data_IF_493212997339
#
_entry.id   IF_493212997339
#
_cell.length_a   1.000
_cell.length_b   1.000
_cell.length_c   1.000
_cell.angle_alpha   90.00
_cell.angle_beta   90.00
_cell.angle_gamma   90.00
#
_symmetry.space_group_name_H-M   'P 1'
#
loop_
_entity.id
_entity.type
_entity.pdbx_description
1 polymer ?
#
# COMPACT_ATOMS: atom_id res chain seq x y z
N UNK A 1 7.43 9.88 14.21
CA UNK A 1 6.57 9.44 13.25
C UNK A 1 6.81 10.19 11.81
N UNK A 2 6.85 9.35 10.70
CA UNK A 2 7.18 9.54 9.37
C UNK A 2 6.21 8.35 8.81
N UNK A 3 5.27 9.51 8.48
CA UNK A 3 4.07 9.01 7.75
C UNK A 3 4.16 10.07 6.15
N UNK A 4 4.75 8.70 5.56
CA UNK A 4 4.82 8.82 3.91
C UNK A 4 3.00 8.85 3.44
N UNK A 5 2.66 9.84 2.49
CA UNK A 5 1.71 10.47 2.22
C UNK A 5 1.72 10.69 0.71
N UNK A 6 0.94 10.53 -0.49
CA UNK A 6 0.75 11.15 -1.63
C UNK A 6 -0.36 12.15 -1.53
N UNK A 7 -0.04 13.29 -2.53
CA UNK A 7 -0.92 14.01 -2.48
C UNK A 7 -1.37 14.63 -3.65
N UNK A 8 -2.76 15.14 -3.94
CA UNK A 8 -3.53 16.01 -5.52
C UNK A 8 -3.50 17.44 -5.66
N UNK A 9 -2.90 17.15 -6.99
CA UNK A 9 -2.44 19.33 -6.98
C UNK A 9 -3.35 19.74 -8.21
N UNK A 10 -4.26 18.58 -8.45
CA UNK A 10 -5.54 19.38 -9.37
C UNK A 10 -6.72 19.47 -9.06
N UNK A 11 -7.46 20.33 -9.12
CA UNK A 11 -8.71 20.55 -9.82
C UNK A 11 -9.12 20.75 -11.50
N UNK A 12 -9.57 19.64 -12.06
CA UNK A 12 -10.08 19.18 -13.37
C UNK A 12 -9.01 17.98 -14.06
N UNK A 13 -10.65 17.54 -15.45
CA UNK A 13 -10.53 16.23 -16.07
C UNK A 13 -8.98 15.86 -16.31
N UNK A 14 -9.91 14.37 -16.51
CA UNK A 14 -9.30 13.18 -17.63
C UNK A 14 -7.79 12.38 -17.62
N UNK A 15 -8.32 11.17 -17.05
CA UNK A 15 -7.53 10.06 -16.89
C UNK A 15 -6.35 9.88 -16.38
N UNK A 16 -5.29 11.26 -15.83
CA UNK A 16 -4.22 11.55 -15.62
C UNK A 16 -4.03 11.35 -13.65
N UNK A 17 -2.93 10.70 -13.38
CA UNK A 17 -2.59 10.20 -12.12
C UNK A 17 -3.09 11.34 -11.01
N UNK A 18 -3.90 10.98 -10.24
CA UNK A 18 -4.37 12.28 -9.42
C UNK A 18 -3.66 12.40 -7.69
N UNK A 19 -2.44 11.92 -7.66
CA UNK A 19 -1.54 11.90 -6.76
C UNK A 19 0.15 11.75 -7.17
N UNK A 20 1.08 12.77 -6.76
CA UNK A 20 1.97 12.97 -6.90
C UNK A 20 2.71 12.10 -5.80
N UNK A 21 3.99 11.89 -6.00
CA UNK A 21 5.00 11.89 -4.73
C UNK A 21 4.53 10.95 -3.83
N UNK A 22 5.77 10.22 -3.06
CA UNK A 22 5.96 10.01 -1.81
C UNK A 22 6.49 11.44 -0.96
N UNK A 23 5.18 12.04 -0.43
CA UNK A 23 5.73 13.27 0.16
C UNK A 23 5.35 12.67 2.09
N UNK A 24 6.88 13.47 3.44
CA UNK A 24 6.71 13.33 4.17
C UNK A 24 6.35 14.18 4.89
N UNK A 25 5.38 14.33 5.81
CA UNK A 25 4.71 15.24 6.49
C UNK A 25 5.57 16.06 7.62
N UNK A 26 5.91 17.19 7.89
CA UNK A 26 7.17 18.18 8.13
C UNK A 26 6.37 18.74 9.26
N UNK A 27 5.58 19.42 9.49
CA UNK A 27 4.50 20.13 10.50
C UNK A 27 3.17 19.70 10.07
N UNK A 28 2.58 19.62 11.37
CA UNK A 28 0.55 20.01 11.43
C UNK A 28 1.04 21.88 11.72
N UNK A 29 0.16 22.32 10.70
CA UNK A 29 -0.05 24.24 10.65
C UNK A 29 -1.77 24.18 11.30
N UNK A 30 -2.70 23.43 10.97
CA UNK A 30 -3.57 23.32 11.86
C UNK A 30 -4.24 21.93 11.49
N UNK A 31 -5.64 22.09 12.54
CA UNK A 31 -6.21 20.36 11.97
C UNK A 31 -6.41 19.95 10.75
N UNK A 32 -6.13 20.83 9.96
CA UNK A 32 -6.87 20.27 8.67
C UNK A 32 -5.63 20.37 7.83
N UNK A 33 -4.16 21.04 7.88
CA UNK A 33 -3.20 21.78 7.46
C UNK A 33 -2.13 21.44 7.47
N UNK A 34 -1.52 21.06 6.53
CA UNK A 34 -0.19 20.02 7.00
C UNK A 34 1.06 20.98 6.00
N UNK A 35 2.33 21.01 6.54
CA UNK A 35 3.62 20.82 5.47
C UNK A 35 4.34 19.75 5.26
N UNK A 36 4.58 19.69 4.08
CA UNK A 36 4.73 18.38 3.23
C UNK A 36 5.74 18.47 2.49
N UNK A 37 6.95 17.52 2.45
CA UNK A 37 7.86 17.90 1.73
C UNK A 37 8.30 16.45 0.63
N UNK A 38 8.63 16.71 -0.40
CA UNK A 38 8.92 15.86 -1.23
C UNK A 38 9.93 14.94 -0.66
N UNK A 39 9.80 13.52 -0.76
CA UNK A 39 10.70 12.58 -0.75
C UNK A 39 11.34 11.80 -1.91
N UNK A 40 11.41 12.91 -3.12
CA UNK A 40 12.52 12.34 -3.97
C UNK A 40 14.18 13.22 -3.95
N UNK A 41 15.11 11.69 -4.04
CA UNK A 41 16.38 12.55 -3.85
C UNK A 41 16.75 13.23 -4.36
N UNK A 42 16.34 13.41 -5.90
CA UNK A 42 16.80 14.20 -7.15
C UNK A 42 16.35 15.45 -7.45
N UNK A 43 15.63 16.03 -6.67
CA UNK A 43 15.61 17.61 -6.67
C UNK A 43 16.79 18.19 -6.36
N UNK A 44 17.72 18.65 -7.52
CA UNK A 44 18.54 19.34 -7.32
C UNK A 44 18.30 20.99 -6.56
N UNK A 45 16.76 21.07 -6.96
CA UNK A 45 15.68 22.14 -6.17
C UNK A 45 15.99 22.41 -4.88
N UNK A 46 15.94 22.86 -3.97
CA UNK A 46 15.74 22.66 -1.93
C UNK A 46 14.52 22.44 -2.27
N UNK A 47 14.03 20.64 -1.16
CA UNK A 47 13.21 20.08 -0.81
C UNK A 47 12.06 21.05 -0.72
N UNK A 48 11.12 21.46 -2.13
CA UNK A 48 10.22 22.33 -1.59
C UNK A 48 9.27 21.97 -0.99
N UNK A 49 8.68 22.75 -0.35
CA UNK A 49 7.59 22.38 1.00
C UNK A 49 6.06 23.44 0.60
N UNK A 50 5.40 21.98 0.44
CA UNK A 50 4.11 22.72 -0.17
C UNK A 50 3.00 22.50 1.40
N UNK A 51 1.98 23.11 1.33
CA UNK A 51 0.85 23.56 2.14
C UNK A 51 -0.51 23.08 1.88
N UNK A 52 -1.00 22.06 2.65
CA UNK A 52 -1.41 20.93 2.03
C UNK A 52 -2.74 20.63 2.63
N UNK A 53 -4.14 20.51 2.20
CA UNK A 53 -4.91 20.39 3.35
C UNK A 53 -5.12 18.50 3.16
N UNK A 54 -6.11 18.10 4.73
CA UNK A 54 -6.23 17.08 4.85
C UNK A 54 -6.91 16.05 3.70
N UNK A 55 -7.87 16.47 3.16
CA UNK A 55 -8.30 15.63 2.05
C UNK A 55 -7.73 15.34 0.76
N UNK A 56 -6.47 16.42 0.80
CA UNK A 56 -5.72 15.98 -0.49
C UNK A 56 -4.71 14.53 -0.35
N UNK A 57 -4.25 15.01 0.69
CA UNK A 57 -3.45 13.60 1.13
C UNK A 57 -4.47 11.89 1.33
N UNK A 58 -3.47 11.27 0.75
CA UNK A 58 -3.85 9.69 0.94
C UNK A 58 -2.48 8.93 1.33
N UNK A 59 -2.74 8.05 2.51
CA UNK A 59 -1.40 6.65 2.47
C UNK A 59 -0.91 6.98 1.70
N UNK A 60 0.58 6.51 1.58
CA UNK A 60 1.25 6.25 0.71
C UNK A 60 1.96 4.26 1.44
N UNK A 61 1.28 3.45 0.62
CA UNK A 61 1.80 2.52 0.81
C UNK A 61 3.03 1.79 -0.28
N UNK A 62 4.13 1.73 0.69
CA UNK A 62 5.38 1.28 0.52
C UNK A 62 5.26 -0.35 -0.27
N UNK A 63 5.41 -0.38 -1.54
CA UNK A 63 5.70 -2.20 -1.79
C UNK A 63 6.79 -2.95 -1.08
N UNK A 64 7.48 -2.20 -1.11
CA UNK A 64 8.84 -2.74 -0.44
C UNK A 64 8.71 -3.53 1.25
N UNK A 65 7.73 -2.42 1.95
CA UNK A 65 7.36 -2.70 3.27
C UNK A 65 6.74 -3.85 3.17
N UNK A 66 5.64 -3.95 2.67
CA UNK A 66 4.57 -5.15 2.35
C UNK A 66 5.37 -6.33 1.92
N UNK A 67 6.29 -7.28 1.90
CA UNK A 67 7.14 -8.47 1.87
C UNK A 67 7.43 -8.85 3.44
N UNK A 68 7.92 -7.63 4.25
CA UNK A 68 7.88 -8.13 5.81
C UNK A 68 6.42 -8.61 6.13
N UNK A 69 5.48 -8.21 6.12
CA UNK A 69 3.97 -8.32 6.59
C UNK A 69 3.38 -9.39 5.49
N UNK A 70 3.91 -10.06 4.48
CA UNK A 70 3.25 -10.99 3.66
C UNK A 70 3.48 -12.81 4.56
N UNK A 71 4.21 -12.70 6.14
CA UNK A 71 4.30 -13.48 6.68
C UNK A 71 3.01 -13.65 7.25
N UNK A 72 2.09 -12.49 7.50
CA UNK A 72 0.75 -12.48 8.20
C UNK A 72 -0.93 -12.86 7.17
N UNK A 73 -0.53 -11.97 5.98
CA UNK A 73 -2.09 -12.71 5.54
C UNK A 73 -1.73 -13.98 4.37
N UNK A 74 -1.83 -14.98 5.13
CA UNK A 74 -2.13 -16.36 4.77
C UNK A 74 -3.61 -16.17 4.55
N UNK A 75 -4.00 -16.32 2.91
CA UNK A 75 -5.45 -16.75 2.77
C UNK A 75 -5.87 -17.33 2.89
N UNK A 76 -6.81 -18.17 4.52
CA UNK A 76 -7.16 -19.14 4.83
C UNK A 76 -7.18 -20.05 3.59
N UNK A 77 -6.35 -21.06 3.24
CA UNK A 77 -6.41 -21.90 2.12
C UNK A 77 -7.65 -23.35 2.87
N UNK A 78 -9.27 -22.77 2.78
CA UNK A 78 -9.63 -24.10 3.08
C UNK A 78 -9.08 -25.72 2.59
N UNK A 79 -9.11 -26.21 3.78
CA UNK A 79 -8.51 -27.54 3.79
C UNK A 79 -9.30 -28.68 3.18
N UNK A 80 -8.10 -28.77 1.70
CA UNK A 80 -8.72 -30.00 0.93
C UNK A 80 -8.90 -31.32 1.74
N UNK A 81 -10.03 -31.45 1.52
CA UNK A 81 -10.55 -32.60 2.64
C UNK A 81 -10.34 -33.66 1.21
N UNK A 82 -9.37 -34.57 1.62
CA UNK A 82 -8.93 -36.24 0.90
C UNK A 82 -10.18 -37.09 1.36
N UNK A 83 -10.76 -36.88 0.91
CA UNK A 83 -12.27 -38.15 0.74
C UNK A 83 -10.74 -39.26 0.53
N UNK A 84 -10.32 -40.21 1.41
CA UNK A 84 -10.45 -41.83 1.26
C UNK A 84 -11.75 -42.33 1.16
N UNK A 85 -12.25 -42.94 0.07
CA UNK A 85 -12.13 -44.48 0.16
C UNK A 85 -12.73 -44.80 -1.36
N UNK A 86 -11.40 -46.08 -1.88
CA UNK A 86 -11.63 -46.53 -2.59
C UNK A 86 -10.97 -48.17 -2.27
N UNK A 87 -11.94 -48.93 -1.36
CA UNK A 87 -12.14 -50.32 -1.13
C UNK A 87 -11.09 -50.84 -1.90
N UNK A 88 -10.15 -52.25 -0.61
CA UNK A 88 -9.59 -53.04 -1.36
C UNK A 88 -10.67 -54.12 -2.59
N UNK A 89 -10.16 -53.98 -3.75
CA UNK A 89 -10.47 -55.78 -4.33
C UNK A 89 -9.70 -56.53 -3.82
N UNK A 90 -10.62 -57.82 -3.40
CA UNK A 90 -9.95 -58.83 -3.01
C UNK A 90 -8.58 -59.56 -3.60
N UNK A 91 -7.96 -59.99 -2.91
CA UNK A 91 -7.25 -61.31 -2.91
C UNK A 91 -7.67 -62.67 -3.57
N UNK A 92 -7.02 -63.02 -4.99
CA UNK A 92 -7.08 -64.69 -5.12
C UNK A 92 -8.42 -65.62 -5.91
N UNK A 93 -8.10 -65.59 -6.67
CA UNK A 93 -8.91 -66.91 -7.18
C UNK A 93 -7.91 -67.30 -8.43
N UNK A 94 -6.90 -68.73 -8.43
CA UNK A 94 -6.22 -69.55 -9.51
C UNK A 94 -6.25 -68.96 -10.94
#
# INVERSE_FOLDING_TARGET
MVTSLVFNQYENLQLLPRYFGPYRITRRLSDVTYEAQSMEVNSRRRSQKHVVHVLRLKQYFDPNKQLDDVGAHSIPRRPVTKSQTRLQRDSDSS
#
